data_IF_299265723018
#
_entry.id   IF_299265723018
#
_cell.length_a   1.000
_cell.length_b   1.000
_cell.length_c   1.000
_cell.angle_alpha   90.00
_cell.angle_beta   90.00
_cell.angle_gamma   90.00
#
_symmetry.space_group_name_H-M   'P 1'
#
loop_
_entity.id
_entity.type
_entity.pdbx_description
1 polymer ?
#
# COMPACT_ATOMS: atom_id res chain seq x y z
N UNK A 1 38.93 33.62 -58.55
CA UNK A 1 38.97 33.87 -57.42
C UNK A 1 37.23 34.17 -56.72
N UNK A 2 36.46 33.35 -56.61
CA UNK A 2 34.95 33.34 -56.04
C UNK A 2 35.08 32.88 -54.68
N UNK A 3 34.88 33.70 -53.15
CA UNK A 3 34.72 32.73 -52.14
C UNK A 3 33.50 32.45 -51.76
N UNK A 4 33.61 31.24 -51.13
CA UNK A 4 32.34 30.11 -50.26
C UNK A 4 32.17 30.71 -49.38
N UNK A 5 30.95 31.21 -49.01
CA UNK A 5 30.57 31.48 -47.54
C UNK A 5 29.93 30.35 -46.85
N UNK A 6 31.08 30.43 -45.86
CA UNK A 6 30.18 28.81 -45.15
C UNK A 6 29.87 29.35 -44.50
N UNK A 7 28.28 28.83 -43.82
CA UNK A 7 27.37 29.35 -43.38
C UNK A 7 27.41 28.45 -41.95
N UNK A 8 28.26 28.43 -41.14
CA UNK A 8 28.47 27.96 -39.42
C UNK A 8 27.16 28.05 -38.81
N UNK A 9 26.34 27.00 -38.53
CA UNK A 9 25.59 26.62 -37.52
C UNK A 9 25.80 26.99 -36.35
N UNK A 10 26.40 27.40 -35.46
CA UNK A 10 26.38 27.58 -34.08
C UNK A 10 24.95 27.51 -33.44
N UNK A 11 24.94 25.44 -32.85
CA UNK A 11 24.05 25.29 -31.98
C UNK A 11 24.75 25.97 -30.84
N UNK A 12 23.27 26.55 -30.18
CA UNK A 12 23.54 27.26 -29.02
C UNK A 12 23.44 26.12 -28.00
N UNK A 13 24.41 26.02 -27.17
CA UNK A 13 24.16 25.12 -25.93
C UNK A 13 22.88 26.14 -24.92
N UNK A 14 22.00 25.93 -24.80
CA UNK A 14 21.39 26.08 -23.94
C UNK A 14 21.47 26.05 -22.70
N UNK A 15 22.35 27.35 -22.15
CA UNK A 15 22.71 26.86 -20.49
C UNK A 15 21.51 26.50 -19.79
N UNK A 16 21.47 24.99 -19.45
CA UNK A 16 20.94 24.23 -18.59
C UNK A 16 20.92 25.29 -16.86
N UNK A 17 19.42 25.86 -16.47
CA UNK A 17 19.79 26.21 -14.75
C UNK A 17 20.84 25.68 -13.92
N UNK A 18 21.77 25.40 -13.61
CA UNK A 18 22.33 24.56 -12.56
C UNK A 18 21.09 24.53 -11.24
N UNK A 19 21.83 23.09 -10.59
CA UNK A 19 20.84 23.04 -9.26
C UNK A 19 21.29 23.58 -8.04
N UNK A 20 20.93 24.18 -7.55
CA UNK A 20 21.38 25.16 -6.15
C UNK A 20 22.59 23.97 -5.70
N UNK A 21 23.00 22.86 -5.72
CA UNK A 21 24.10 22.22 -5.99
C UNK A 21 24.50 21.26 -6.74
N UNK A 22 25.85 20.89 -7.21
CA UNK A 22 26.12 20.18 -8.23
C UNK A 22 25.82 18.64 -7.40
N UNK A 23 24.86 18.52 -6.95
CA UNK A 23 25.17 17.26 -5.85
C UNK A 23 23.66 16.13 -6.91
N UNK A 24 23.74 14.85 -7.26
CA UNK A 24 22.11 14.08 -7.33
C UNK A 24 22.43 12.70 -6.73
N UNK A 25 21.22 12.39 -7.07
CA UNK A 25 20.60 11.13 -6.33
C UNK A 25 20.07 10.23 -7.65
N UNK A 26 20.91 9.30 -7.84
CA UNK A 26 20.67 8.38 -8.56
C UNK A 26 19.69 7.47 -8.48
N UNK A 27 18.36 6.96 -8.94
CA UNK A 27 17.85 5.60 -8.73
C UNK A 27 17.99 4.45 -10.01
N UNK A 28 18.75 3.35 -9.57
CA UNK A 28 18.50 2.26 -10.89
C UNK A 28 17.47 1.10 -10.61
N UNK A 29 17.10 0.89 -11.82
CA UNK A 29 16.09 -0.50 -11.76
C UNK A 29 16.39 -1.41 -12.36
N UNK A 30 17.06 -2.81 -11.86
CA UNK A 30 18.07 -3.60 -12.01
C UNK A 30 17.13 -4.50 -12.92
N UNK A 31 15.53 -4.21 -12.86
CA UNK A 31 14.26 -5.34 -13.24
C UNK A 31 14.70 -5.32 -15.08
N UNK A 32 13.87 -6.54 -15.62
CA UNK A 32 13.91 -6.42 -17.32
C UNK A 32 11.89 -5.66 -17.71
N UNK A 33 11.47 -5.26 -16.18
CA UNK A 33 10.12 -4.78 -16.68
C UNK A 33 10.07 -3.07 -15.86
N UNK A 34 9.02 -2.29 -16.67
CA UNK A 34 9.02 -0.80 -16.16
C UNK A 34 8.59 -0.76 -14.36
N UNK A 35 9.24 0.04 -13.77
CA UNK A 35 9.05 0.16 -12.45
C UNK A 35 8.28 1.43 -12.01
N UNK A 36 7.24 1.54 -11.40
CA UNK A 36 7.03 2.43 -10.68
C UNK A 36 6.11 2.25 -9.39
N UNK A 37 6.98 3.51 -8.63
CA UNK A 37 6.77 2.85 -7.25
C UNK A 37 6.84 3.79 -6.44
N UNK A 38 6.77 4.10 -5.24
CA UNK A 38 6.99 5.29 -3.98
C UNK A 38 8.37 5.05 -3.30
N UNK A 39 9.24 5.23 -3.68
CA UNK A 39 10.65 5.07 -3.04
C UNK A 39 10.66 5.69 -2.11
N UNK A 40 11.48 5.35 -0.60
CA UNK A 40 11.57 6.10 0.60
C UNK A 40 13.09 6.38 0.35
N UNK A 41 13.91 7.47 1.18
CA UNK A 41 14.68 7.65 1.66
C UNK A 41 14.87 8.61 2.98
N UNK A 42 15.55 8.19 3.80
CA UNK A 42 15.64 8.73 5.11
C UNK A 42 16.18 10.28 5.30
N UNK A 43 15.06 10.97 5.51
CA UNK A 43 15.30 12.83 5.36
C UNK A 43 16.72 13.16 5.70
N UNK A 44 17.34 12.53 6.98
CA UNK A 44 18.33 12.72 7.24
C UNK A 44 19.46 13.13 6.29
N UNK A 45 19.43 11.72 5.83
CA UNK A 45 20.54 11.71 4.66
C UNK A 45 19.95 12.61 3.51
N UNK A 46 18.79 12.42 2.77
CA UNK A 46 18.56 13.35 1.85
C UNK A 46 18.98 15.03 2.47
N UNK A 47 18.23 15.29 3.32
CA UNK A 47 18.98 16.69 4.06
C UNK A 47 20.53 17.05 4.29
N UNK A 48 21.12 16.16 4.72
CA UNK A 48 22.74 15.91 4.68
C UNK A 48 23.24 15.83 3.26
N UNK A 49 22.53 14.82 2.30
CA UNK A 49 23.70 15.18 1.08
C UNK A 49 23.28 16.44 0.13
N UNK A 50 21.55 17.11 0.00
CA UNK A 50 21.88 18.44 -0.21
C UNK A 50 22.19 19.39 0.26
N UNK A 51 22.21 19.44 1.29
CA UNK A 51 23.13 20.50 2.48
C UNK A 51 21.63 21.32 2.62
N UNK A 52 20.35 21.21 2.45
CA UNK A 52 18.74 21.80 2.59
C UNK A 52 19.36 22.79 4.00
N UNK A 53 19.26 23.88 3.63
CA UNK A 53 19.14 25.43 4.60
C UNK A 53 17.83 25.19 5.01
N UNK A 54 17.11 24.90 4.52
CA UNK A 54 15.31 25.04 4.63
C UNK A 54 14.65 24.05 4.60
N UNK A 55 13.33 23.74 5.18
CA UNK A 55 12.17 22.57 4.68
C UNK A 55 11.73 22.77 3.29
N UNK A 56 12.45 23.86 2.79
CA UNK A 56 11.29 24.19 1.15
C UNK A 56 12.73 23.80 0.13
N UNK A 57 12.11 22.43 -0.64
CA UNK A 57 13.08 22.18 -2.14
C UNK A 57 11.91 21.40 -2.81
N UNK A 58 12.57 21.41 -4.22
CA UNK A 58 11.47 20.61 -5.50
C UNK A 58 12.32 19.59 -5.68
N UNK A 59 12.11 18.82 -6.15
CA UNK A 59 13.05 17.87 -6.46
C UNK A 59 12.96 17.68 -8.09
N UNK A 60 14.05 17.68 -8.78
CA UNK A 60 14.15 17.78 -10.35
C UNK A 60 14.74 16.73 -11.37
N UNK A 61 14.05 16.17 -12.42
CA UNK A 61 14.36 15.06 -13.22
C UNK A 61 15.61 16.04 -13.84
N UNK A 62 17.11 15.48 -13.78
CA UNK A 62 18.09 15.88 -14.67
C UNK A 62 18.47 15.92 -15.78
N UNK A 63 17.03 15.24 -16.54
CA UNK A 63 17.04 14.46 -18.14
C UNK A 63 16.02 16.07 -18.72
N UNK A 64 15.44 16.34 -17.96
CA UNK A 64 14.27 17.35 -18.56
C UNK A 64 14.14 18.72 -17.64
N UNK A 65 14.42 18.71 -16.38
CA UNK A 65 13.97 19.38 -15.03
C UNK A 65 12.52 19.26 -14.99
N UNK A 66 11.89 18.22 -15.19
CA UNK A 66 10.99 17.96 -14.89
C UNK A 66 10.46 17.65 -13.30
N UNK A 67 9.67 18.08 -12.73
CA UNK A 67 9.32 17.66 -11.17
C UNK A 67 8.68 16.78 -10.95
N UNK A 68 9.34 15.87 -9.81
CA UNK A 68 8.86 14.80 -9.08
C UNK A 68 7.86 15.04 -7.98
N UNK A 69 7.41 14.56 -7.96
CA UNK A 69 5.69 14.21 -6.81
C UNK A 69 6.89 13.67 -5.76
N UNK A 70 6.47 14.52 -4.47
CA UNK A 70 7.11 13.61 -3.49
C UNK A 70 6.45 14.21 -2.19
N UNK A 71 6.11 13.29 -1.32
CA UNK A 71 5.90 13.62 0.27
C UNK A 71 6.45 13.25 1.35
N UNK A 72 6.61 14.64 2.23
CA UNK A 72 7.40 14.06 3.26
C UNK A 72 6.92 13.28 4.56
N UNK A 73 7.21 12.05 4.82
CA UNK A 73 6.50 11.05 5.64
C UNK A 73 7.47 11.31 6.46
N UNK A 74 6.12 11.68 8.24
CA UNK A 74 6.66 11.65 9.27
C UNK A 74 6.75 10.63 10.42
N UNK A 75 5.79 9.50 9.72
CA UNK A 75 4.68 8.06 10.77
C UNK A 75 4.70 8.56 12.38
N UNK A 76 4.00 9.70 12.40
CA UNK A 76 3.56 10.20 13.70
C UNK A 76 4.32 11.17 14.25
N UNK A 77 5.62 11.44 13.63
CA UNK A 77 6.67 12.49 14.50
C UNK A 77 6.19 13.37 14.19
N UNK A 78 6.77 14.31 14.71
CA UNK A 78 6.56 16.29 14.86
C UNK A 78 7.64 16.53 13.48
N UNK A 79 8.65 15.59 13.42
CA UNK A 79 9.61 16.20 11.91
C UNK A 79 9.50 15.33 11.26
N UNK A 80 9.91 15.21 9.71
CA UNK A 80 10.09 14.32 8.42
C UNK A 80 11.66 12.97 8.87
N UNK A 81 10.62 11.95 8.85
CA UNK A 81 11.60 10.91 8.69
C UNK A 81 11.63 10.00 6.87
N UNK A 82 11.28 10.71 6.37
CA UNK A 82 11.42 10.06 5.41
C UNK A 82 10.49 11.21 4.28
N UNK A 83 11.98 11.17 2.73
CA UNK A 83 11.61 11.81 1.48
C UNK A 83 10.57 10.52 0.39
N UNK A 84 9.48 10.69 0.50
CA UNK A 84 8.72 9.76 -0.22
C UNK A 84 8.73 10.15 -2.00
N UNK A 85 9.13 9.46 -2.88
CA UNK A 85 9.31 9.92 -4.04
C UNK A 85 8.60 9.06 -5.04
N UNK A 86 8.10 9.77 -5.70
CA UNK A 86 7.39 8.52 -6.84
C UNK A 86 8.08 8.79 -7.91
N UNK A 87 8.45 7.89 -8.24
CA UNK A 87 9.26 7.38 -9.71
C UNK A 87 8.50 6.49 -10.72
N UNK A 88 9.09 6.18 -11.75
CA UNK A 88 8.80 5.61 -13.09
C UNK A 88 10.13 5.43 -13.87
N UNK A 89 10.71 4.35 -13.94
CA UNK A 89 11.82 4.13 -14.42
C UNK A 89 11.72 2.98 -15.07
N UNK A 90 12.53 2.74 -16.57
CA UNK A 90 12.27 1.96 -17.46
C UNK A 90 13.09 0.83 -16.95
N UNK A 91 12.67 -0.31 -17.60
CA UNK A 91 13.61 -1.41 -17.73
C UNK A 91 15.05 -1.37 -17.36
N UNK A 92 15.94 -2.11 -17.26
CA UNK A 92 17.56 -1.85 -16.88
C UNK A 92 18.42 -0.51 -17.00
N UNK A 93 17.44 0.39 -16.51
CA UNK A 93 17.43 1.75 -16.84
C UNK A 93 18.14 2.67 -15.40
N UNK A 94 17.62 3.94 -15.50
CA UNK A 94 18.29 4.81 -14.17
C UNK A 94 17.15 6.35 -14.42
N UNK A 95 16.83 6.88 -12.93
CA UNK A 95 16.53 7.99 -13.44
C UNK A 95 16.89 8.84 -11.86
N UNK A 96 17.91 10.09 -12.51
CA UNK A 96 18.91 10.74 -11.70
C UNK A 96 17.90 12.22 -11.49
N UNK A 97 17.90 12.63 -10.33
CA UNK A 97 17.21 14.04 -9.87
C UNK A 97 18.36 14.80 -8.76
N UNK A 98 18.24 16.03 -8.90
CA UNK A 98 18.62 16.57 -7.62
C UNK A 98 17.73 17.58 -7.22
N UNK A 99 18.08 18.86 -6.56
CA UNK A 99 16.93 19.83 -6.05
C UNK A 99 17.23 21.32 -6.12
N UNK A 100 16.64 21.55 -6.23
CA UNK A 100 16.09 23.52 -6.00
C UNK A 100 15.64 24.17 -5.15
N UNK A 101 15.92 25.13 -4.67
CA UNK A 101 15.59 25.60 -3.38
C UNK A 101 14.11 26.36 -3.45
N UNK A 102 13.24 26.03 -4.45
CA UNK A 102 12.16 26.55 -4.67
C UNK A 102 11.01 26.11 -4.23
N UNK A 103 10.09 26.70 -4.06
CA UNK A 103 8.32 25.46 -3.85
C UNK A 103 8.22 24.83 -4.38
N UNK A 104 7.78 23.73 -3.65
CA UNK A 104 7.52 22.62 -4.97
C UNK A 104 6.06 23.05 -5.49
N UNK A 105 5.41 22.27 -6.48
CA UNK A 105 3.85 22.24 -7.21
C UNK A 105 3.34 21.75 -5.65
N UNK A 106 2.43 22.05 -6.18
CA UNK A 106 1.23 21.01 -5.13
C UNK A 106 0.90 19.82 -6.20
N UNK A 107 1.43 18.64 -4.92
CA UNK A 107 0.70 16.85 -5.25
C UNK A 107 -0.51 17.11 -4.76
N UNK A 108 -1.36 16.48 -6.09
CA UNK A 108 -2.50 16.33 -6.25
C UNK A 108 -2.52 14.97 -5.31
N UNK A 109 -3.23 14.90 -4.28
CA UNK A 109 -3.42 14.00 -3.52
C UNK A 109 -4.37 12.09 -4.07
N UNK A 110 -3.52 11.28 -3.69
CA UNK A 110 -3.66 9.86 -4.63
C UNK A 110 -3.40 8.44 -3.66
N UNK A 111 -3.33 9.54 -2.09
CA UNK A 111 -3.95 8.54 -0.76
C UNK A 111 -4.33 9.08 -0.04
N UNK A 112 -5.49 8.76 0.84
CA UNK A 112 -5.68 9.28 2.28
C UNK A 112 -6.38 8.48 3.39
N UNK A 113 -6.83 8.63 4.36
CA UNK A 113 -7.08 7.66 4.87
C UNK A 113 -8.12 8.92 6.15
N UNK A 114 -8.87 7.92 6.57
CA UNK A 114 -9.70 9.04 7.87
C UNK A 114 -10.26 8.21 8.54
N UNK A 115 -11.14 8.76 9.95
CA UNK A 115 -12.15 7.68 10.95
C UNK A 115 -13.43 8.51 10.56
N UNK A 116 -14.06 7.66 10.81
CA UNK A 116 -15.59 7.44 9.90
C UNK A 116 -16.99 7.53 11.17
N UNK A 117 -16.82 8.50 12.23
CA UNK A 117 -17.63 8.62 13.34
C UNK A 117 -19.51 8.47 12.70
N UNK A 118 -19.63 9.01 11.27
CA UNK A 118 -21.08 8.99 10.83
C UNK A 118 -21.65 7.08 10.46
N UNK A 119 -20.45 6.80 9.80
CA UNK A 119 -20.87 5.05 9.33
C UNK A 119 -19.92 4.42 10.98
N UNK A 120 -20.59 4.82 11.89
CA UNK A 120 -20.80 3.74 13.03
C UNK A 120 -19.28 3.44 13.22
N UNK A 121 -18.32 4.79 13.38
CA UNK A 121 -16.56 4.21 13.74
C UNK A 121 -15.76 3.72 12.56
N UNK A 122 -16.15 3.27 11.80
CA UNK A 122 -15.69 2.71 10.58
C UNK A 122 -14.26 3.06 9.98
N UNK A 123 -13.30 2.63 9.91
CA UNK A 123 -11.85 3.38 9.63
C UNK A 123 -11.36 3.22 8.13
N UNK A 124 -11.69 4.04 7.45
CA UNK A 124 -11.29 3.95 5.68
C UNK A 124 -9.95 4.95 5.25
N UNK A 125 -9.59 3.83 4.09
CA UNK A 125 -8.78 4.35 3.65
C UNK A 125 -8.29 4.03 2.04
N UNK A 126 -7.63 4.34 1.19
CA UNK A 126 -7.71 4.43 -0.39
C UNK A 126 -6.24 5.32 -1.01
N UNK A 127 -6.07 4.42 -2.07
CA UNK A 127 -5.31 5.36 -3.20
C UNK A 127 -6.61 5.25 -4.27
N UNK A 128 -5.48 5.91 -5.21
CA UNK A 128 -6.21 6.25 -7.06
C UNK A 128 -6.40 4.88 -7.45
N UNK A 129 -6.40 4.08 -6.90
CA UNK A 129 -6.82 2.36 -7.26
C UNK A 129 -8.15 1.68 -6.40
N UNK A 130 -7.63 1.91 -5.00
CA UNK A 130 -8.09 1.14 -4.40
C UNK A 130 -8.39 1.48 -3.21
N UNK A 131 -10.03 1.10 -2.50
CA UNK A 131 -10.38 1.60 -1.03
C UNK A 131 -10.43 0.85 -0.13
N UNK A 132 -10.54 0.74 0.91
CA UNK A 132 -10.47 -0.22 2.53
C UNK A 132 -11.41 0.11 3.24
N UNK A 133 -12.21 -0.94 3.98
CA UNK A 133 -12.19 -0.06 5.29
C UNK A 133 -12.00 -1.37 6.54
N UNK A 134 -11.72 -0.67 7.96
CA UNK A 134 -11.46 -1.71 8.96
C UNK A 134 -13.42 -1.42 9.37
N UNK A 135 -13.70 -2.17 10.50
CA UNK A 135 -14.96 -2.06 11.31
C UNK A 135 -14.99 -1.49 12.81
N UNK A 136 -15.88 -0.18 13.04
CA UNK A 136 -15.81 0.43 14.13
C UNK A 136 -16.39 -0.15 15.00
N UNK A 137 -16.13 0.35 16.63
CA UNK A 137 -16.75 -0.28 17.80
C UNK A 137 -18.20 -0.05 17.77
N UNK A 138 -18.44 1.20 17.33
CA UNK A 138 -20.43 1.24 17.16
C UNK A 138 -21.03 0.21 16.53
N UNK A 139 -20.06 -0.38 15.63
CA UNK A 139 -20.85 -1.56 14.94
C UNK A 139 -20.57 -2.91 15.56
N UNK A 140 -20.71 -3.15 16.83
CA UNK A 140 -20.48 -3.93 17.71
C UNK A 140 -21.79 -4.50 17.98
N UNK A 141 -22.21 -6.44 17.59
CA UNK A 141 -23.36 -6.03 18.15
C UNK A 141 -24.82 -5.93 17.11
N UNK A 142 -24.43 -5.41 16.37
CA UNK A 142 -25.25 -5.30 15.08
C UNK A 142 -26.11 -6.16 13.92
N UNK A 143 -26.67 -5.70 13.39
CA UNK A 143 -26.69 -6.91 11.84
C UNK A 143 -25.57 -6.84 10.89
N UNK A 144 -24.69 -5.48 11.05
CA UNK A 144 -24.32 -5.26 9.95
C UNK A 144 -22.96 -5.48 10.37
N UNK A 145 -22.64 -5.95 11.23
CA UNK A 145 -21.45 -6.60 12.57
C UNK A 145 -20.50 -7.49 11.70
N UNK A 146 -19.57 -7.82 11.34
CA UNK A 146 -18.40 -8.00 10.39
C UNK A 146 -17.05 -8.02 10.81
N UNK A 147 -15.95 -8.84 10.45
CA UNK A 147 -14.95 -8.96 10.81
C UNK A 147 -13.64 -8.76 9.80
N UNK A 148 -12.40 -8.67 9.72
CA UNK A 148 -11.58 -7.87 8.97
C UNK A 148 -11.91 -7.59 7.89
N UNK A 149 -10.73 -6.80 7.07
CA UNK A 149 -10.90 -5.63 6.64
C UNK A 149 -11.71 -6.15 5.38
N UNK A 150 -12.06 -4.57 4.81
CA UNK A 150 -13.06 -4.56 3.70
C UNK A 150 -12.88 -3.99 2.03
N UNK A 151 -13.13 -4.37 0.92
CA UNK A 151 -12.56 -3.89 -0.48
C UNK A 151 -14.06 -3.06 -0.53
N UNK A 152 -13.34 -1.73 -1.33
CA UNK A 152 -14.47 -0.99 -1.85
C UNK A 152 -13.48 -1.42 -3.51
N UNK A 153 -14.84 -1.72 -4.30
CA UNK A 153 -14.45 -2.24 -5.67
C UNK A 153 -14.02 -0.68 -6.34
N UNK A 154 -13.55 0.24 -6.52
CA UNK A 154 -13.08 1.34 -7.06
C UNK A 154 -13.10 1.52 -8.53
N UNK A 155 -13.11 2.04 -9.61
CA UNK A 155 -12.67 1.86 -11.07
C UNK A 155 -12.26 3.71 -11.23
N UNK A 156 -12.44 4.39 -10.48
CA UNK A 156 -11.90 6.01 -10.54
C UNK A 156 -10.71 6.25 -10.20
N UNK A 157 -10.13 7.11 -10.71
CA UNK A 157 -8.57 7.09 -9.89
C UNK A 157 -8.81 8.68 -9.00
N UNK A 158 -9.83 8.94 -9.05
CA UNK A 158 -10.38 10.36 -7.58
C UNK A 158 -10.36 9.68 -6.45
N UNK A 159 -10.15 10.15 -5.79
CA UNK A 159 -10.42 9.94 -3.93
C UNK A 159 -12.09 9.54 -3.67
N UNK A 160 -12.69 9.12 -3.75
CA UNK A 160 -14.13 8.99 -3.08
C UNK A 160 -14.70 8.47 -1.87
N UNK A 161 -14.05 8.37 -0.84
CA UNK A 161 -14.14 7.91 0.11
C UNK A 161 -15.29 8.69 0.98
N UNK A 162 -14.55 10.19 0.70
CA UNK A 162 -15.62 11.32 1.57
C UNK A 162 -16.97 11.53 1.21
N UNK A 163 -17.10 11.55 -0.82
CA UNK A 163 -18.31 11.94 -1.28
C UNK A 163 -19.13 10.20 -0.85
N UNK A 164 -18.35 8.77 -0.99
CA UNK A 164 -19.57 7.84 -0.16
C UNK A 164 -19.90 7.65 0.72
N UNK A 165 -19.36 8.26 1.85
CA UNK A 165 -20.23 8.58 3.03
C UNK A 165 -20.83 9.30 3.13
N UNK A 166 -20.61 10.46 2.43
CA UNK A 166 -21.91 11.70 2.66
C UNK A 166 -22.76 11.86 2.14
N UNK A 167 -22.94 10.42 1.26
CA UNK A 167 -24.10 10.33 -0.07
C UNK A 167 -24.73 8.98 0.97
N UNK A 168 -23.83 7.93 0.93
CA UNK A 168 -24.65 6.78 1.54
C UNK A 168 -24.45 6.14 0.36
N UNK A 169 -24.48 6.19 -0.89
CA UNK A 169 -24.67 5.53 -2.08
C UNK A 169 -23.95 5.26 -2.64
N UNK A 170 -22.99 4.11 -2.31
CA UNK A 170 -21.93 3.24 -2.39
C UNK A 170 -22.00 2.00 -2.84
N UNK A 171 -23.17 1.74 -2.75
CA UNK A 171 -23.35 0.21 -3.10
C UNK A 171 -23.69 -0.14 -4.31
N UNK A 172 -23.97 1.08 -4.95
CA UNK A 172 -24.36 1.07 -6.85
C UNK A 172 -23.37 1.65 -7.37
N UNK A 173 -23.03 1.19 -8.42
CA UNK A 173 -22.07 1.67 -9.23
C UNK A 173 -22.40 2.98 -10.13
N UNK A 174 -22.04 4.03 -9.77
CA UNK A 174 -22.23 5.52 -10.78
C UNK A 174 -20.97 5.62 -11.88
N UNK A 175 -20.24 4.48 -11.75
CA UNK A 175 -19.18 5.53 -12.89
C UNK A 175 -17.99 5.07 -11.53
N UNK A 176 -17.93 5.45 -10.57
CA UNK A 176 -16.67 5.58 -9.92
C UNK A 176 -16.39 4.10 -9.33
N UNK A 177 -17.16 3.25 -8.81
CA UNK A 177 -16.96 2.08 -8.12
C UNK A 177 -18.46 2.21 -7.38
N UNK A 178 -18.00 0.81 -6.48
CA UNK A 178 -19.13 0.83 -5.48
C UNK A 178 -18.32 -0.62 -4.52
N UNK A 179 -19.06 -0.24 -3.13
CA UNK A 179 -19.01 -1.59 -2.08
C UNK A 179 -20.03 -2.58 -2.48
N UNK A 180 -19.42 -3.69 -3.25
CA UNK A 180 -20.44 -5.01 -3.04
C UNK A 180 -19.65 -6.39 -2.50
N UNK A 181 -18.66 -5.83 -2.10
CA UNK A 181 -17.55 -6.78 -1.39
C UNK A 181 -18.23 -7.38 -0.12
N UNK A 182 -18.68 -8.72 -0.14
CA UNK A 182 -19.25 -9.54 1.41
C UNK A 182 -17.78 -10.06 2.33
N UNK A 183 -17.76 -9.14 3.28
CA UNK A 183 -16.60 -9.64 4.21
C UNK A 183 -17.34 -10.75 5.11
N UNK A 184 -18.40 -10.29 5.79
CA UNK A 184 -19.10 -11.35 6.99
C UNK A 184 -17.88 -11.65 7.77
N UNK A 185 -18.26 -12.48 8.92
CA UNK A 185 -17.22 -13.16 9.86
C UNK A 185 -16.14 -14.20 9.47
N UNK A 186 -15.28 -13.60 8.66
CA UNK A 186 -14.62 -13.55 8.16
C UNK A 186 -13.01 -12.88 8.59
N UNK A 187 -11.48 -13.02 7.72
CA UNK A 187 -10.38 -11.75 8.05
C UNK A 187 -10.81 -11.19 6.46
N UNK A 188 -11.73 -11.36 5.68
CA UNK A 188 -11.84 -10.41 5.07
C UNK A 188 -10.68 -10.20 3.58
N UNK A 189 -10.21 -8.98 3.29
CA UNK A 189 -8.82 -8.44 1.98
C UNK A 189 -7.75 -8.31 3.06
N UNK A 190 -7.12 -9.59 3.56
CA UNK A 190 -5.80 -9.73 4.33
C UNK A 190 -6.18 -9.21 5.82
N UNK A 191 -7.38 -9.55 7.09
CA UNK A 191 -6.79 -9.01 8.12
C UNK A 191 -5.65 -10.37 8.52
N UNK A 192 -5.26 -9.89 10.07
CA UNK A 192 -4.47 -11.28 10.53
C UNK A 192 -5.17 -11.04 12.23
N UNK A 193 -4.89 -12.05 12.72
CA UNK A 193 -5.72 -12.24 14.29
C UNK A 193 -5.07 -13.82 14.51
N UNK A 194 -5.45 -13.97 16.35
CA UNK A 194 -4.74 -14.77 16.96
C UNK A 194 -5.29 -16.28 16.35
N UNK A 195 -4.87 -17.51 16.10
CA UNK A 195 -5.39 -18.67 15.91
C UNK A 195 -4.79 -19.59 17.02
N UNK A 196 -5.37 -19.68 17.90
CA UNK A 196 -5.62 -20.28 19.43
C UNK A 196 -5.84 -21.70 19.47
N UNK A 197 -5.97 -22.83 19.73
CA UNK A 197 -6.48 -24.02 19.95
C UNK A 197 -6.96 -24.34 18.30
N UNK A 198 -6.20 -24.62 17.24
CA UNK A 198 -6.74 -24.16 15.91
C UNK A 198 -7.51 -23.46 15.30
N UNK A 199 -8.65 -22.75 16.10
CA UNK A 199 -9.42 -21.89 15.95
C UNK A 199 -9.22 -20.31 15.68
N UNK A 200 -9.39 -19.56 14.82
CA UNK A 200 -9.59 -18.21 14.61
C UNK A 200 -10.25 -17.43 15.43
N UNK A 201 -9.27 -16.59 16.08
CA UNK A 201 -10.01 -15.70 17.48
C UNK A 201 -10.56 -14.42 16.70
N UNK A 202 -11.59 -14.24 16.92
CA UNK A 202 -12.49 -12.98 16.43
C UNK A 202 -12.54 -11.79 17.47
N UNK A 203 -11.85 -10.90 17.12
CA UNK A 203 -11.67 -9.58 18.30
C UNK A 203 -12.45 -9.00 18.31
N UNK A 204 -12.93 -8.26 19.32
CA UNK A 204 -14.01 -6.71 19.29
C UNK A 204 -12.93 -5.87 18.33
N UNK A 205 -14.09 -5.47 17.51
CA UNK A 205 -13.24 -3.81 16.50
C UNK A 205 -12.22 -3.24 17.49
N UNK A 206 -11.26 -2.60 16.55
CA UNK A 206 -10.39 -1.57 16.96
C UNK A 206 -11.01 -0.47 18.05
N UNK A 207 -10.23 0.01 18.70
CA UNK A 207 -10.62 0.87 20.27
C UNK A 207 -9.78 1.85 20.17
N UNK A 208 -8.99 2.26 19.24
CA UNK A 208 -7.64 3.55 18.98
C UNK A 208 -7.52 4.02 17.65
N UNK A 209 -7.42 4.83 17.09
CA UNK A 209 -6.81 4.88 15.48
C UNK A 209 -5.94 6.18 16.30
N UNK A 210 -4.85 5.89 15.29
CA UNK A 210 -3.18 7.04 14.82
C UNK A 210 -3.15 7.29 13.40
N UNK A 211 -3.76 8.28 12.65
CA UNK A 211 -3.47 9.08 11.67
C UNK A 211 -1.76 8.94 11.56
N UNK A 212 -0.76 8.42 10.86
CA UNK A 212 0.32 8.53 10.98
C UNK A 212 1.16 9.77 9.93
N UNK A 213 0.96 9.29 8.58
CA UNK A 213 0.63 10.00 7.50
C UNK A 213 -0.73 10.49 6.83
N UNK A 214 -1.15 11.23 6.10
CA UNK A 214 -2.25 11.21 5.24
C UNK A 214 -2.11 11.43 3.75
N UNK A 215 -1.22 11.17 2.91
CA UNK A 215 -1.24 11.19 1.64
C UNK A 215 0.08 13.19 1.54
N UNK A 216 0.25 13.44 -0.07
CA UNK A 216 -0.75 13.17 -0.76
C UNK A 216 -0.42 11.72 -1.84
N UNK A 217 0.99 11.19 -1.32
CA UNK A 217 1.65 9.45 -2.53
C UNK A 217 1.20 8.26 -1.31
N UNK A 218 1.52 8.56 0.20
CA UNK A 218 1.14 7.65 1.26
C UNK A 218 0.21 7.56 1.97
N UNK A 219 -0.52 7.24 2.61
CA UNK A 219 -1.17 6.95 4.27
C UNK A 219 -1.06 6.08 5.01
N UNK A 220 -0.74 6.30 5.93
CA UNK A 220 -0.39 5.99 7.12
C UNK A 220 -0.81 5.61 8.37
N UNK A 221 -1.20 4.64 9.33
CA UNK A 221 -2.28 4.71 9.98
C UNK A 221 -2.15 3.04 10.91
N UNK A 222 -2.31 3.54 12.56
CA UNK A 222 -2.30 2.34 13.24
C UNK A 222 -4.30 2.32 13.71
N UNK A 223 -3.59 1.19 13.88
CA UNK A 223 -4.80 0.67 14.62
C UNK A 223 -5.16 -0.20 16.18
N UNK A 224 -5.19 0.19 16.96
CA UNK A 224 -5.32 -0.73 18.44
C UNK A 224 -5.95 -1.12 18.96
N UNK A 225 -5.87 -2.66 19.07
CA UNK A 225 -6.95 -2.97 20.07
C UNK A 225 -6.99 -3.42 21.57
N UNK A 226 -8.40 -3.43 21.85
CA UNK A 226 -8.45 -3.79 23.20
C UNK A 226 -7.59 -5.34 23.72
N UNK A 227 -6.85 -4.73 24.58
CA UNK A 227 -6.26 -6.25 25.70
C UNK A 227 -7.72 -7.18 26.01
N UNK A 228 -7.29 -8.16 25.96
CA UNK A 228 -8.04 -9.60 26.13
C UNK A 228 -7.09 -10.75 26.36
N UNK A 229 -8.03 -11.55 27.08
CA UNK A 229 -8.01 -13.01 27.90
C UNK A 229 -8.14 -13.86 26.50
N UNK A 230 -7.80 -14.43 25.89
CA UNK A 230 -7.36 -15.48 25.19
C UNK A 230 -7.43 -16.60 25.22
N UNK A 231 -7.85 -17.56 26.02
CA UNK A 231 -7.79 -18.93 26.29
C UNK A 231 -6.33 -19.55 27.32
N UNK A 232 -6.30 -18.27 28.56
CA UNK A 232 -5.27 -17.98 29.06
C UNK A 232 -4.22 -17.40 28.76
N UNK A 233 -4.47 -16.36 27.33
CA UNK A 233 -3.40 -15.63 26.63
C UNK A 233 -3.81 -14.73 26.78
N UNK A 234 -3.14 -13.68 27.91
CA UNK A 234 -3.42 -12.16 27.53
C UNK A 234 -2.34 -11.63 26.66
N UNK A 235 -3.45 -10.83 25.25
CA UNK A 235 -2.90 -10.63 24.06
C UNK A 235 -2.96 -8.78 24.16
N UNK A 236 -2.45 -8.57 23.30
CA UNK A 236 -2.62 -7.06 22.77
C UNK A 236 -2.40 -7.01 21.21
N UNK A 237 -3.35 -6.55 20.35
CA UNK A 237 -3.32 -6.91 18.97
C UNK A 237 -2.98 -5.06 18.43
N UNK A 238 -1.51 -4.91 17.65
CA UNK A 238 -1.87 -3.45 17.00
C UNK A 238 -1.73 -3.70 15.44
N UNK A 239 -2.04 -2.90 14.71
CA UNK A 239 -2.11 -3.30 12.91
C UNK A 239 -1.73 -1.75 12.43
N UNK A 240 -0.20 -1.31 12.00
CA UNK A 240 0.16 -0.19 11.52
C UNK A 240 -0.27 -0.40 9.97
N UNK A 241 -1.02 -0.15 9.00
CA UNK A 241 -1.38 -0.22 7.45
C UNK A 241 -0.37 0.99 6.82
N UNK A 242 0.01 0.90 5.85
CA UNK A 242 0.58 1.89 4.85
C UNK A 242 -0.08 1.72 3.47
N UNK A 243 -0.85 2.80 2.22
CA UNK A 243 -1.28 2.36 1.08
C UNK A 243 -0.39 3.65 0.56
N UNK A 244 0.01 3.13 -0.61
CA UNK A 244 1.10 4.05 -1.96
C UNK A 244 0.37 4.21 -2.77
N UNK A 245 0.34 5.45 -3.42
CA UNK A 245 -0.29 5.42 -4.58
C UNK A 245 -0.15 4.80 -5.57
N UNK A 246 -0.77 4.52 -6.52
CA UNK A 246 -0.90 3.30 -7.64
C UNK A 246 -0.70 1.74 -7.31
N UNK A 247 -0.92 1.07 -6.18
CA UNK A 247 -0.90 0.20 -5.35
C UNK A 247 -1.78 -1.00 -5.04
N UNK A 248 -2.42 -1.63 -5.89
CA UNK A 248 -3.38 -2.28 -5.36
C UNK A 248 -3.21 -3.00 -3.46
N UNK A 249 -2.26 -3.27 -3.34
CA UNK A 249 -1.67 -3.96 -2.07
C UNK A 249 -1.41 -2.30 -0.83
N UNK A 250 -1.72 -3.25 0.03
CA UNK A 250 -1.49 -2.52 1.45
C UNK A 250 -0.09 -3.17 2.05
N UNK A 251 0.64 -2.71 3.09
CA UNK A 251 1.75 -2.99 3.70
C UNK A 251 1.02 -2.80 5.00
N UNK A 252 1.27 -4.01 5.77
CA UNK A 252 0.58 -4.07 7.01
C UNK A 252 1.80 -4.76 8.08
N UNK A 253 1.74 -3.96 9.00
CA UNK A 253 2.77 -4.29 9.96
C UNK A 253 1.62 -5.07 11.20
N UNK A 254 1.54 -6.48 11.49
CA UNK A 254 0.91 -7.09 12.45
C UNK A 254 1.42 -7.19 13.64
N UNK A 255 1.34 -6.65 14.61
CA UNK A 255 2.38 -6.73 16.17
C UNK A 255 1.09 -7.29 17.39
N UNK A 256 1.87 -8.31 17.82
CA UNK A 256 1.25 -9.14 19.11
C UNK A 256 2.18 -9.00 20.71
N UNK A 257 1.47 -8.40 20.98
CA UNK A 257 2.06 -8.14 22.39
C UNK A 257 1.26 -9.29 23.50
N UNK A 258 2.01 -10.24 24.20
CA UNK A 258 1.60 -11.35 24.62
C UNK A 258 2.23 -11.66 25.74
N UNK A 259 2.02 -11.58 26.84
CA UNK A 259 2.44 -12.30 28.35
C UNK A 259 2.58 -12.91 28.94
N UNK A 260 1.75 -13.79 28.06
CA UNK A 260 1.37 -15.70 28.36
C UNK A 260 2.95 -16.19 27.54
N UNK A 261 3.31 -15.76 26.53
CA UNK A 261 4.16 -16.63 26.03
C UNK A 261 5.06 -15.44 25.16
N UNK A 262 6.32 -15.80 24.97
CA UNK A 262 7.06 -15.31 24.01
C UNK A 262 6.91 -15.59 22.19
N UNK A 263 6.04 -15.88 21.48
CA UNK A 263 4.98 -16.08 20.53
C UNK A 263 3.82 -16.42 20.45
N UNK A 264 2.92 -15.82 19.78
CA UNK A 264 1.54 -16.23 19.30
C UNK A 264 1.32 -16.61 17.84
N UNK A 265 0.88 -18.01 17.98
CA UNK A 265 0.26 -18.56 16.28
C UNK A 265 -0.91 -17.52 16.18
N UNK A 266 -1.03 -17.31 14.97
CA UNK A 266 -2.15 -16.06 14.23
C UNK A 266 -2.44 -16.58 12.65
N UNK A 267 -3.13 -16.24 12.04
CA UNK A 267 -3.61 -16.52 10.81
C UNK A 267 -3.74 -15.04 9.90
N UNK A 268 -3.27 -15.42 8.80
CA UNK A 268 -3.79 -13.97 7.71
C UNK A 268 -4.84 -14.82 6.98
N UNK A 269 -5.42 -13.94 6.99
CA UNK A 269 -6.56 -14.64 5.66
C UNK A 269 -7.43 -13.51 4.49
N UNK A 270 -8.00 -14.57 3.46
CA UNK A 270 -8.92 -14.12 2.92
C UNK A 270 -10.13 -15.09 2.55
N UNK A 271 -11.25 -14.51 2.39
CA UNK A 271 -12.78 -14.41 2.47
C UNK A 271 -12.76 -15.22 1.03
N UNK A 272 -13.57 -16.77 1.57
CA UNK A 272 -13.77 -17.15 0.40
C UNK A 272 -15.01 -17.72 0.05
N UNK A 273 -15.48 -17.45 -1.43
CA UNK A 273 -16.89 -17.90 -1.54
C UNK A 273 -17.71 -19.19 -1.78
N UNK A 274 -18.71 -19.23 -2.70
CA UNK A 274 -19.50 -20.83 -2.49
C UNK A 274 -19.19 -21.02 -3.62
N UNK A 275 -18.15 -21.41 -4.12
CA UNK A 275 -17.30 -22.00 -5.16
C UNK A 275 -17.12 -23.41 -5.34
N UNK A 276 -17.67 -24.36 -5.93
CA UNK A 276 -16.99 -25.61 -5.88
C UNK A 276 -14.95 -25.79 -6.37
N UNK A 277 -14.92 -24.72 -7.12
CA UNK A 277 -13.14 -25.17 -7.67
C UNK A 277 -13.29 -23.92 -7.35
N UNK A 278 -12.38 -23.12 -6.35
CA UNK A 278 -11.98 -21.98 -6.60
C UNK A 278 -10.16 -21.62 -7.57
N UNK A 279 -10.41 -20.21 -8.05
CA UNK A 279 -9.21 -20.23 -8.96
C UNK A 279 -8.43 -19.20 -7.90
N UNK A 280 -7.16 -20.21 -7.57
CA UNK A 280 -6.08 -19.85 -6.37
C UNK A 280 -4.80 -20.34 -7.22
N UNK A 281 -4.05 -19.35 -6.60
CA UNK A 281 -2.66 -19.43 -7.14
C UNK A 281 -1.84 -20.06 -5.21
N UNK A 282 -1.42 -20.75 -4.80
CA UNK A 282 -1.32 -21.43 -3.41
C UNK A 282 0.52 -21.53 -3.46
N UNK A 283 1.72 -20.35 -3.44
CA UNK A 283 3.00 -20.45 -3.75
C UNK A 283 3.84 -20.38 -2.31
N UNK A 284 3.75 -21.01 -1.84
CA UNK A 284 4.36 -20.86 -0.32
C UNK A 284 5.94 -20.88 0.05
N UNK A 285 6.69 -20.63 -1.55
CA UNK A 285 8.43 -20.97 -1.35
C UNK A 285 8.05 -19.62 -1.79
N UNK A 286 7.48 -18.59 -2.66
CA UNK A 286 7.47 -17.25 -2.61
C UNK A 286 6.42 -16.55 -1.55
N UNK A 287 5.68 -17.41 -0.62
CA UNK A 287 5.09 -16.82 0.42
C UNK A 287 3.47 -15.79 -0.17
N UNK A 288 3.04 -16.32 -1.32
CA UNK A 288 1.50 -15.91 -2.10
C UNK A 288 0.77 -16.93 -1.84
N UNK A 289 0.01 -16.09 -1.85
CA UNK A 289 -1.74 -16.42 -2.07
C UNK A 289 -2.51 -15.47 -2.73
N UNK A 290 -2.98 -15.85 -4.00
CA UNK A 290 -3.80 -15.45 -5.01
C UNK A 290 -5.14 -15.55 -4.97
N UNK A 291 -6.52 -14.96 -5.38
CA UNK A 291 -7.27 -15.59 -5.52
C UNK A 291 -8.25 -14.98 -6.40
N UNK A 292 -9.26 -15.40 -6.99
CA UNK A 292 -9.90 -14.95 -8.20
C UNK A 292 -11.15 -15.46 -8.07
N UNK A 293 -12.32 -14.50 -7.90
CA UNK A 293 -13.75 -14.92 -7.06
C UNK A 293 -14.44 -15.23 -8.10
N UNK A 294 -15.48 -16.12 -8.11
CA UNK A 294 -16.36 -16.16 -8.94
C UNK A 294 -17.15 -14.72 -9.38
N UNK A 295 -17.56 -14.91 -10.51
CA UNK A 295 -18.33 -13.51 -11.28
C UNK A 295 -19.36 -13.11 -10.74
N UNK A 296 -20.29 -12.37 -9.62
CA UNK A 296 -21.10 -11.58 -9.80
C UNK A 296 -22.06 -10.28 -10.89
N UNK A 297 -22.59 -11.49 -11.99
CA UNK A 297 -22.52 -10.70 -13.26
C UNK A 297 -21.01 -10.36 -13.86
N UNK A 298 -21.08 -8.88 -14.12
CA UNK A 298 -19.79 -8.81 -14.66
C UNK A 298 -18.80 -8.09 -13.96
N UNK A 299 -18.77 -8.23 -12.84
CA UNK A 299 -18.29 -7.95 -11.20
C UNK A 299 -17.43 -8.99 -10.69
N UNK A 300 -15.93 -9.08 -10.73
CA UNK A 300 -14.92 -10.01 -10.33
C UNK A 300 -13.83 -9.58 -9.61
N UNK A 301 -13.96 -9.50 -8.09
CA UNK A 301 -13.01 -9.38 -7.53
C UNK A 301 -11.67 -10.22 -7.45
N UNK A 302 -10.43 -10.09 -7.68
CA UNK A 302 -8.59 -10.73 -6.58
C UNK A 302 -8.89 -10.24 -5.28
N UNK A 303 -8.02 -11.38 -4.55
CA UNK A 303 -7.59 -10.72 -3.53
C UNK A 303 -6.32 -11.43 -3.26
N UNK A 304 -5.29 -10.93 -2.95
CA UNK A 304 -4.30 -11.58 -2.55
C UNK A 304 -3.55 -11.00 -1.15
N UNK A 305 -2.68 -12.14 -0.75
CA UNK A 305 -1.38 -11.68 0.48
C UNK A 305 -0.09 -12.66 0.44
N UNK A 306 0.51 -11.37 0.39
CA UNK A 306 2.25 -12.02 0.68
C UNK A 306 2.88 -11.37 1.60
N UNK A 307 3.34 -13.18 2.23
CA UNK A 307 4.05 -13.05 3.71
C UNK A 307 6.05 -13.41 3.26
N UNK A 308 6.48 -12.42 2.83
CA UNK A 308 8.01 -12.96 2.20
C UNK A 308 9.12 -13.13 2.89
N UNK A 309 8.84 -12.67 4.50
CA UNK A 309 9.75 -13.41 5.20
C UNK A 309 9.15 -14.63 6.71
N UNK A 310 8.44 -15.36 6.28
CA UNK A 310 7.85 -16.45 7.13
C UNK A 310 7.31 -17.44 6.10
N UNK A 311 7.62 -18.42 7.07
CA UNK A 311 6.58 -19.71 6.47
C UNK A 311 5.33 -19.94 7.24
N UNK A 312 4.79 -20.61 6.34
CA UNK A 312 3.10 -20.38 6.98
C UNK A 312 2.55 -21.88 6.44
N UNK A 313 1.28 -21.83 7.04
CA UNK A 313 0.47 -23.44 6.63
C UNK A 313 -0.95 -22.79 6.36
N UNK A 314 -0.53 -23.41 5.01
CA UNK A 314 -1.86 -22.89 4.27
C UNK A 314 -2.96 -23.54 4.59
N UNK A 315 -4.10 -23.31 5.32
CA UNK A 315 -5.60 -24.12 5.60
C UNK A 315 -7.02 -23.67 4.74
N UNK A 316 -7.42 -24.28 3.71
CA UNK A 316 -8.78 -24.14 3.16
C UNK A 316 -9.94 -24.57 3.88
N UNK A 317 -10.50 -23.54 4.89
CA UNK A 317 -11.58 -23.55 5.42
C UNK A 317 -12.96 -23.25 5.05
N UNK A 318 -14.06 -23.33 4.94
CA UNK A 318 -15.48 -23.59 4.74
C UNK A 318 -15.53 -22.05 3.66
N UNK A 319 -14.95 -20.95 4.65
CA UNK A 319 -15.01 -19.48 4.60
C UNK A 319 -14.26 -18.67 3.94
N UNK A 320 -12.99 -19.17 4.05
CA UNK A 320 -11.81 -18.14 3.93
C UNK A 320 -10.94 -19.44 3.27
N UNK A 321 -9.82 -18.54 3.15
CA UNK A 321 -8.10 -19.28 2.81
C UNK A 321 -7.41 -18.57 4.52
N UNK A 322 -6.55 -19.37 4.59
CA UNK A 322 -6.05 -19.16 5.99
C UNK A 322 -4.65 -19.35 5.51
N UNK A 323 -3.53 -18.39 5.79
CA UNK A 323 -2.48 -18.40 6.12
C UNK A 323 -1.80 -18.51 7.42
N UNK A 324 -1.74 -19.96 8.18
CA UNK A 324 -1.19 -20.19 9.51
C UNK A 324 0.41 -20.12 9.81
N UNK A 325 0.85 -18.75 10.87
CA UNK A 325 2.20 -18.85 10.98
C UNK A 325 2.12 -18.18 12.42
N UNK A 326 3.42 -17.78 13.11
CA UNK A 326 3.58 -17.51 14.51
C UNK A 326 3.87 -15.99 13.99
N UNK A 327 3.76 -15.00 15.10
CA UNK A 327 4.37 -13.62 15.46
C UNK A 327 5.26 -14.07 17.09
N UNK A 328 6.15 -13.34 17.17
CA UNK A 328 7.22 -13.21 18.20
C UNK A 328 6.97 -11.53 19.25
N UNK A 329 6.87 -11.28 20.51
CA UNK A 329 6.73 -10.21 20.84
C UNK A 329 7.47 -9.41 20.26
N UNK A 330 7.66 -8.36 19.94
CA UNK A 330 8.89 -7.04 19.39
C UNK A 330 8.87 -7.20 18.59
N UNK A 331 8.57 -8.73 17.52
CA UNK A 331 8.61 -8.78 16.19
C UNK A 331 7.30 -8.61 15.12
N UNK A 332 6.80 -7.78 15.06
CA UNK A 332 5.69 -7.53 14.03
C UNK A 332 5.81 -8.41 12.76
N UNK A 333 4.49 -8.98 12.40
CA UNK A 333 4.52 -9.59 10.97
C UNK A 333 4.57 -8.89 10.25
N UNK A 334 5.63 -8.16 9.14
CA UNK A 334 5.53 -7.16 8.10
C UNK A 334 4.58 -8.71 6.44
N UNK A 335 3.22 -7.75 6.49
CA UNK A 335 3.04 -8.71 5.09
C UNK A 335 2.47 -7.80 3.99
N UNK A 336 1.84 -8.14 3.02
CA UNK A 336 0.71 -7.26 2.03
C UNK A 336 -0.28 -7.66 1.62
N UNK A 337 -1.26 -7.65 1.55
CA UNK A 337 -2.53 -7.61 1.47
C UNK A 337 -3.16 -6.51 0.69
N UNK A 338 -4.31 -6.86 -0.30
CA UNK A 338 -5.13 -6.42 -0.93
C UNK A 338 -5.97 -7.07 -2.24
N UNK A 339 -6.73 -6.29 -3.30
CA UNK A 339 -7.33 -6.95 -3.79
C UNK A 339 -7.41 -5.84 -5.73
N UNK A 340 -8.19 -6.70 -6.31
CA UNK A 340 -8.27 -6.08 -7.77
C UNK A 340 -9.82 -5.80 -8.36
N UNK A 341 -9.89 -5.02 -9.16
CA UNK A 341 -11.92 -4.92 -9.51
C UNK A 341 -11.60 -5.26 -11.17
N UNK A 342 -12.41 -6.30 -11.77
CA UNK A 342 -11.90 -6.18 -13.26
C UNK A 342 -12.89 -5.24 -13.76
N UNK A 343 -13.40 -4.82 -13.12
CA UNK A 343 -14.30 -3.56 -13.86
C UNK A 343 -13.55 -2.12 -13.70
N UNK A 344 -12.12 -2.35 -12.83
CA UNK A 344 -11.12 -1.04 -12.74
C UNK A 344 -10.44 -1.07 -14.58
N UNK A 345 -10.23 -1.80 -15.26
CA UNK A 345 -9.99 -2.11 -16.64
C UNK A 345 -8.57 -2.73 -16.65
N UNK A 346 -7.89 -2.53 -15.26
CA UNK A 346 -6.24 -2.77 -15.64
C UNK A 346 -5.86 -3.84 -15.45
N UNK A 347 -6.91 -4.96 -14.41
CA UNK A 347 -6.57 -5.97 -13.74
C UNK A 347 -8.16 -6.94 -14.55
N UNK A 348 -8.20 -7.74 -15.48
CA UNK A 348 -9.37 -7.98 -15.73
C UNK A 348 -9.46 -9.94 -15.60
N UNK A 349 -8.97 -10.27 -15.32
CA UNK A 349 -8.43 -11.90 -15.32
C UNK A 349 -7.40 -12.22 -14.00
N UNK A 350 -7.95 -13.67 -14.52
CA UNK A 350 -6.78 -14.28 -13.20
C UNK A 350 -5.40 -13.85 -13.73
N UNK A 351 -5.23 -14.39 -14.28
CA UNK A 351 -3.87 -14.45 -15.01
C UNK A 351 -3.07 -12.73 -14.68
N UNK A 352 -3.71 -11.94 -15.40
CA UNK A 352 -2.91 -10.47 -14.64
C UNK A 352 -2.88 -10.43 -13.27
N UNK A 353 -4.17 -11.06 -12.86
CA UNK A 353 -3.92 -10.57 -11.36
C UNK A 353 -2.80 -11.46 -10.40
N UNK A 354 -2.25 -12.77 -10.84
CA UNK A 354 -1.29 -13.63 -10.93
C UNK A 354 0.11 -12.57 -11.26
N UNK A 355 -0.24 -12.19 -12.41
CA UNK A 355 1.41 -11.38 -12.75
C UNK A 355 1.56 -10.19 -12.15
N UNK A 356 0.60 -9.49 -11.71
CA UNK A 356 1.03 -8.34 -11.07
C UNK A 356 1.66 -8.94 -9.71
N UNK A 357 1.02 -9.88 -8.74
CA UNK A 357 1.15 -10.29 -7.72
C UNK A 357 2.83 -10.96 -7.64
N UNK A 358 3.30 -11.26 -8.52
CA UNK A 358 4.67 -11.71 -9.20
C UNK A 358 5.40 -11.01 -9.24
N UNK A 359 4.68 -10.20 -9.76
CA UNK A 359 6.06 -8.80 -10.46
C UNK A 359 6.04 -8.15 -8.61
N UNK A 360 5.40 -7.73 -8.19
CA UNK A 360 4.99 -6.95 -6.66
C UNK A 360 5.90 -8.17 -5.45
N UNK A 361 6.07 -9.20 -5.90
CA UNK A 361 7.09 -10.31 -5.07
C UNK A 361 8.31 -10.20 -5.21
N UNK A 362 8.37 -9.99 -6.71
CA UNK A 362 9.57 -10.13 -7.55
C UNK A 362 10.68 -8.49 -6.89
N UNK A 363 9.93 -7.61 -7.18
CA UNK A 363 10.07 -6.28 -6.77
C UNK A 363 10.78 -6.26 -5.40
N UNK A 364 9.84 -6.66 -4.61
CA UNK A 364 10.30 -7.17 -2.98
C UNK A 364 11.95 -7.84 -3.04
N UNK A 365 11.91 -8.28 -3.70
CA UNK A 365 13.65 -9.37 -3.34
C UNK A 365 14.56 -8.50 -4.44
N UNK A 366 14.18 -7.26 -5.48
CA UNK A 366 14.79 -6.72 -6.40
C UNK A 366 14.83 -5.23 -6.14
N UNK A 367 15.23 -4.77 -4.87
CA UNK A 367 14.58 -3.15 -4.71
C UNK A 367 15.64 -2.60 -5.59
N UNK A 368 15.13 -1.60 -5.94
CA UNK A 368 15.87 -0.25 -6.80
C UNK A 368 16.91 0.60 -5.75
N UNK A 369 18.36 0.90 -6.99
CA UNK A 369 18.82 0.78 -5.54
C UNK A 369 19.75 2.30 -5.66
N UNK A 370 19.83 3.07 -4.80
CA UNK A 370 19.79 4.58 -4.20
C UNK A 370 21.71 4.76 -4.46
N UNK A 371 21.93 5.06 -5.49
CA UNK A 371 23.06 5.93 -5.46
C UNK A 371 23.43 7.53 -5.40
N UNK A 372 23.93 8.20 -4.41
CA UNK A 372 24.60 9.72 -3.91
C UNK A 372 25.46 10.02 -4.91
N UNK A 373 25.34 11.21 -5.58
CA UNK A 373 26.74 11.74 -6.13
C UNK A 373 27.18 13.45 -6.33
N UNK A 374 28.16 13.85 -6.10
CA UNK A 374 28.46 15.02 -5.88
C UNK A 374 28.78 15.82 -7.11
#
# INVERSE_FOLDING_TARGET
MKKTFILSLTLGLSSIAFAQNNKTITINNPSAVTRTELISIPYTRFEKHFELKKNVFTIVSSKDNAELAYQLEKLGQPKPQNVLIQVSIAPKSSLTFGVTGNNPQAVTPKAYARYVPERKDDFAWENDIAAFRAYGKALEGSSEDAQGFDFWAKRSNDLVIDEWYKTGDYHADHGKGLDYYSVGQTLGVGDATPFIDQQVVYHKHYRQYEVLDNGPLRTTFKLTYEPENVKGQQLQVEKTISLDAGSQLNKISYAVKNTSASSTPIVVGLAKRKEDQPQLLNDPKNGVLAYWEPAEGDKITGTALILPKVNYVFKDSPKQFLLATTVKNNQPLVYFAGAAFNKAGKITSFDQWQSYIKEFRNNLNQPLTIKYAK
#
